data_IF_914870325776
#
_entry.id   IF_914870325776
#
_cell.length_a   1.000
_cell.length_b   1.000
_cell.length_c   1.000
_cell.angle_alpha   90.00
_cell.angle_beta   90.00
_cell.angle_gamma   90.00
#
_symmetry.space_group_name_H-M   'P 1'
#
loop_
_entity.id
_entity.type
_entity.pdbx_description
1 polymer ?
#
# COMPACT_ATOMS: atom_id res chain seq x y z
N UNK A 1 -11.78 12.54 -1.65
CA UNK A 1 -10.78 11.49 -1.08
C UNK A 1 -10.75 10.37 -1.44
N UNK A 2 -9.57 9.10 -1.80
CA UNK A 2 -9.91 8.14 -2.26
C UNK A 2 -9.42 6.70 -1.37
N UNK A 3 -10.82 5.71 -1.43
CA UNK A 3 -10.82 4.77 -0.63
C UNK A 3 -10.11 3.23 -1.62
N UNK A 4 -8.53 3.05 -0.63
CA UNK A 4 -7.84 1.83 -1.49
C UNK A 4 -8.56 0.41 -0.45
N UNK A 5 -8.90 -0.38 -1.64
CA UNK A 5 -8.83 -1.94 -1.20
C UNK A 5 -7.47 -2.31 -0.35
N UNK A 6 -7.15 -2.28 0.63
CA UNK A 6 -6.40 -3.00 1.17
C UNK A 6 -6.21 -4.85 0.57
N UNK A 7 -4.77 -4.99 0.44
CA UNK A 7 -4.88 -6.14 -0.42
C UNK A 7 -6.00 -6.66 -1.23
N UNK A 8 -6.99 -5.73 -1.79
CA UNK A 8 -8.36 -6.04 -2.34
C UNK A 8 -8.95 -6.53 -0.85
N UNK A 9 -9.74 -7.26 -0.62
CA UNK A 9 -10.49 -7.31 0.80
C UNK A 9 -10.41 -7.70 1.76
N UNK A 10 -8.94 -7.05 1.99
CA UNK A 10 -8.41 -7.29 3.46
C UNK A 10 -7.55 -8.72 3.88
N UNK A 11 -6.94 -8.66 5.46
CA UNK A 11 -6.28 -9.80 5.19
C UNK A 11 -6.99 -11.29 5.21
N UNK A 12 -6.08 -12.35 4.66
CA UNK A 12 -6.85 -13.55 5.09
C UNK A 12 -5.78 -14.47 4.02
N UNK A 13 -6.55 -15.46 3.64
CA UNK A 13 -6.07 -16.57 2.65
C UNK A 13 -6.08 -15.82 1.14
N UNK A 14 -6.49 -15.03 0.87
CA UNK A 14 -7.17 -14.70 -0.38
C UNK A 14 -6.79 -12.82 -0.76
N UNK A 15 -5.97 -12.09 0.33
CA UNK A 15 -5.54 -11.63 -0.06
C UNK A 15 -4.12 -11.59 -0.90
N UNK A 16 -4.08 -9.94 -1.29
CA UNK A 16 -2.63 -9.70 -2.33
C UNK A 16 -3.04 -11.03 -3.45
N UNK A 17 -4.06 -11.21 -4.27
CA UNK A 17 -4.30 -12.35 -5.42
C UNK A 17 -5.60 -10.87 -6.65
N UNK A 18 -5.27 -11.86 -7.71
CA UNK A 18 -6.12 -11.06 -8.16
C UNK A 18 -7.71 -11.07 -8.29
N UNK A 19 -8.26 -11.98 -7.33
CA UNK A 19 -9.23 -12.22 -7.16
C UNK A 19 -10.01 -11.07 -5.99
N UNK A 20 -9.08 -11.12 -4.93
CA UNK A 20 -9.37 -10.23 -3.86
C UNK A 20 -9.65 -8.52 -4.41
N UNK A 21 -8.55 -8.20 -5.37
CA UNK A 21 -8.39 -7.36 -6.06
C UNK A 21 -10.09 -7.02 -6.75
N UNK A 22 -10.67 -7.40 -7.73
CA UNK A 22 -11.49 -7.52 -8.32
C UNK A 22 -12.70 -7.23 -7.72
N UNK A 23 -12.80 -8.35 -6.35
CA UNK A 23 -13.92 -8.05 -5.62
C UNK A 23 -14.04 -6.55 -5.14
N UNK A 24 -12.61 -6.21 -4.23
CA UNK A 24 -12.66 -4.74 -3.52
C UNK A 24 -13.35 -3.94 -5.03
N UNK A 25 -12.78 -3.51 -6.05
CA UNK A 25 -12.99 -2.82 -6.65
C UNK A 25 -13.92 -3.18 -7.37
N UNK A 26 -14.89 -4.31 -7.11
CA UNK A 26 -16.84 -4.42 -7.65
C UNK A 26 -17.44 -3.38 -6.39
N UNK A 27 -17.06 -3.63 -5.63
CA UNK A 27 -18.13 -2.65 -4.22
C UNK A 27 -17.73 -1.16 -4.44
N UNK A 28 -16.86 -0.57 -5.86
CA UNK A 28 -16.58 0.94 -6.15
C UNK A 28 -15.61 1.17 -5.42
N UNK A 29 -14.41 0.70 -5.09
CA UNK A 29 -13.03 1.21 -4.47
C UNK A 29 -12.16 1.93 -5.56
N UNK A 30 -11.64 3.15 -5.17
CA UNK A 30 -10.95 4.30 -6.58
C UNK A 30 -9.88 3.27 -6.79
N UNK A 31 -9.54 2.39 -6.03
CA UNK A 31 -8.18 1.90 -6.22
C UNK A 31 -8.16 0.81 -5.05
N UNK A 32 -6.50 0.33 -5.39
CA UNK A 32 -6.26 -0.87 -4.79
C UNK A 32 -5.26 -0.89 -3.71
N UNK A 33 -4.97 -1.02 -2.58
CA UNK A 33 -3.26 -1.11 -1.84
C UNK A 33 -2.87 -2.56 -1.90
N UNK A 34 -1.46 -2.90 -2.28
CA UNK A 34 -1.18 -4.44 -2.48
C UNK A 34 0.45 -4.41 -1.92
N UNK A 35 1.10 -5.36 -1.22
CA UNK A 35 1.80 -5.68 -1.01
C UNK A 35 3.30 -6.30 -2.32
N UNK A 36 4.44 -5.50 -2.60
CA UNK A 36 5.28 -6.34 -3.33
C UNK A 36 6.57 -7.15 -2.54
N UNK A 37 7.07 -7.70 -3.20
CA UNK A 37 8.11 -8.80 -3.05
C UNK A 37 8.43 -9.47 -4.17
N UNK A 38 9.87 -10.25 -4.25
CA UNK A 38 10.61 -10.49 -5.18
C UNK A 38 11.14 -11.94 -4.66
N UNK A 39 11.24 -13.12 -6.34
CA UNK A 39 11.19 -14.13 -5.97
C UNK A 39 13.10 -14.01 -6.51
N UNK A 40 13.57 -15.21 -6.14
CA UNK A 40 14.80 -15.65 -6.67
C UNK A 40 15.27 -15.08 -7.69
N UNK A 41 14.27 -15.47 -8.66
CA UNK A 41 15.17 -15.01 -10.48
C UNK A 41 14.56 -14.14 -11.22
N UNK A 42 13.62 -12.80 -9.95
CA UNK A 42 13.55 -11.51 -10.19
C UNK A 42 11.79 -11.20 -10.53
N UNK A 43 11.33 -11.88 -9.87
CA UNK A 43 9.81 -11.63 -10.80
C UNK A 43 9.15 -11.52 -9.41
N UNK A 44 8.45 -9.83 -9.65
CA UNK A 44 7.71 -9.07 -8.63
C UNK A 44 6.33 -9.88 -8.39
N UNK A 45 5.97 -10.14 -7.00
CA UNK A 45 4.84 -10.97 -6.74
C UNK A 45 4.21 -10.23 -5.71
N UNK A 46 2.79 -10.70 -5.27
CA UNK A 46 2.41 -9.88 -4.18
C UNK A 46 2.16 -10.81 -2.82
N UNK A 47 2.50 -10.35 -2.01
CA UNK A 47 2.30 -11.08 -0.72
C UNK A 47 3.19 -10.15 0.65
N UNK A 48 2.64 -9.94 1.80
CA UNK A 48 2.93 -9.11 2.64
C UNK A 48 4.29 -9.76 3.28
N UNK A 49 3.81 -11.17 3.68
CA UNK A 49 4.87 -11.37 4.86
C UNK A 49 5.85 -12.19 3.31
N UNK A 50 7.56 -12.00 4.30
CA UNK A 50 8.08 -12.81 3.13
C UNK A 50 8.59 -14.49 2.80
N UNK A 51 7.23 -15.05 3.73
CA UNK A 51 6.73 -16.43 3.32
C UNK A 51 5.44 -16.77 3.44
N UNK A 52 5.18 -17.57 2.89
CA UNK A 52 3.51 -18.34 2.43
C UNK A 52 2.93 -19.20 3.79
N UNK A 53 3.35 -18.91 5.17
CA UNK A 53 2.94 -19.94 6.13
C UNK A 53 1.95 -19.10 7.00
N UNK A 54 1.59 -17.57 7.04
CA UNK A 54 0.27 -17.46 7.09
C UNK A 54 -0.78 -17.42 6.38
N UNK A 55 -0.85 -17.32 5.29
CA UNK A 55 -1.77 -16.98 4.04
C UNK A 55 -2.47 -18.47 3.33
N UNK A 56 -0.95 -19.15 3.44
CA UNK A 56 -0.94 -20.44 2.63
C UNK A 56 -0.44 -22.01 3.30
N UNK A 57 0.02 -21.55 5.27
CA UNK A 57 0.33 -22.41 5.75
C UNK A 57 1.61 -23.68 5.39
N UNK A 58 2.13 -23.28 4.10
CA UNK A 58 3.23 -23.20 3.78
C UNK A 58 4.57 -22.95 4.41
N UNK A 59 5.72 -23.43 4.74
CA UNK A 59 6.79 -22.65 5.29
C UNK A 59 8.05 -22.41 3.75
N UNK A 60 7.51 -21.73 2.70
CA UNK A 60 8.11 -21.96 1.65
C UNK A 60 8.63 -19.96 1.68
N UNK A 61 9.62 -19.65 1.78
CA UNK A 61 10.16 -18.44 1.81
C UNK A 61 10.21 -17.63 -0.11
N UNK A 62 9.64 -16.47 -0.27
CA UNK A 62 9.70 -16.23 -1.80
C UNK A 62 10.52 -15.89 -2.61
N UNK A 63 11.85 -15.28 -1.66
CA UNK A 63 12.85 -15.15 -2.18
C UNK A 63 14.13 -16.25 -2.44
N UNK A 64 13.82 -17.54 -1.66
CA UNK A 64 14.64 -18.66 -1.73
C UNK A 64 13.70 -19.69 -3.32
N UNK A 65 12.74 -19.21 -4.16
CA UNK A 65 12.37 -19.90 -4.86
C UNK A 65 12.06 -18.82 -6.42
N UNK A 66 12.43 -19.61 -7.42
CA UNK A 66 11.96 -19.10 -8.75
C UNK A 66 10.66 -18.80 -8.33
N UNK A 67 9.89 -17.96 -9.90
CA UNK A 67 8.61 -17.75 -9.43
C UNK A 67 8.03 -19.61 -10.81
N UNK A 68 8.95 -20.04 -11.46
CA UNK A 68 8.02 -21.53 -12.18
C UNK A 68 8.55 -22.31 -11.16
N UNK A 69 9.06 -22.30 -9.73
CA UNK A 69 9.03 -23.28 -8.63
C UNK A 69 7.93 -23.15 -8.28
N UNK A 70 7.57 -22.06 -8.35
CA UNK A 70 6.06 -21.60 -7.19
C UNK A 70 4.87 -21.95 -8.35
N UNK A 71 5.10 -21.79 -9.67
CA UNK A 71 3.88 -22.18 -10.67
C UNK A 71 3.72 -23.61 -10.73
N UNK A 72 5.01 -24.70 -10.59
CA UNK A 72 5.18 -26.30 -10.98
C UNK A 72 4.88 -26.22 -8.74
N UNK A 73 4.01 -25.98 -7.69
CA UNK A 73 3.97 -26.33 -6.93
C UNK A 73 2.17 -25.56 -6.77
N UNK A 74 1.67 -25.24 -7.66
CA UNK A 74 0.61 -24.87 -8.01
C UNK A 74 -0.29 -23.91 -6.97
N UNK A 75 0.78 -22.83 -6.71
CA UNK A 75 0.74 -21.54 -5.69
C UNK A 75 0.92 -20.25 -6.16
N UNK A 76 0.65 -20.45 -7.98
CA UNK A 76 0.30 -19.22 -8.83
C UNK A 76 -1.20 -19.20 -9.13
N UNK A 77 -1.92 -17.74 -9.17
CA UNK A 77 -3.17 -17.88 -9.97
C UNK A 77 -3.90 -17.43 -9.29
N UNK A 78 -5.13 -17.28 -10.42
CA UNK A 78 -6.40 -16.14 -9.75
C UNK A 78 -6.63 -15.94 -8.25
N UNK A 79 -6.88 -16.85 -7.62
CA UNK A 79 -7.07 -16.68 -5.89
C UNK A 79 -5.80 -17.14 -5.02
N UNK A 80 -5.01 -16.98 -5.61
CA UNK A 80 -3.24 -17.57 -5.56
C UNK A 80 -2.46 -16.28 -5.58
N UNK A 81 -0.66 -16.82 -5.18
CA UNK A 81 -0.09 -15.53 -5.85
C UNK A 81 0.01 -14.90 -6.97
N UNK A 82 -0.18 -13.50 -7.39
CA UNK A 82 -0.27 -12.82 -8.38
C UNK A 82 0.54 -12.12 -8.80
N UNK A 83 1.28 -12.15 -9.73
CA UNK A 83 2.47 -11.08 -10.42
C UNK A 83 2.22 -9.28 -10.37
N UNK A 84 2.97 -7.94 -10.08
CA UNK A 84 2.47 -7.04 -10.40
C UNK A 84 2.17 -6.89 -11.47
N UNK A 85 2.92 -7.71 -12.62
CA UNK A 85 2.55 -7.16 -14.37
C UNK A 85 1.58 -7.83 -14.24
N UNK A 86 0.68 -8.62 -13.60
CA UNK A 86 -0.54 -9.45 -13.74
C UNK A 86 -1.42 -8.50 -13.48
N UNK A 87 -1.70 -7.91 -12.25
CA UNK A 87 -2.22 -6.56 -11.98
C UNK A 87 -2.66 -5.52 -13.02
N UNK A 88 -1.10 -5.05 -13.87
CA UNK A 88 -1.37 -4.00 -14.60
C UNK A 88 -2.01 -4.31 -15.57
N UNK A 89 -2.16 -5.76 -16.08
CA UNK A 89 -2.87 -6.07 -17.37
C UNK A 89 -3.81 -6.41 -16.94
N UNK A 90 -4.63 -7.01 -15.58
CA UNK A 90 -5.66 -7.41 -15.63
C UNK A 90 -7.14 -6.28 -15.10
N UNK A 91 -6.39 -5.64 -14.47
CA UNK A 91 -7.14 -4.71 -13.70
C UNK A 91 -7.66 -3.23 -14.37
N UNK A 92 -8.62 -2.24 -14.23
CA UNK A 92 -8.71 -1.10 -15.21
C UNK A 92 -7.77 -0.34 -14.92
N UNK A 93 -7.29 0.29 -16.05
CA UNK A 93 -6.13 1.11 -16.40
C UNK A 93 -6.81 2.87 -15.63
N UNK A 94 -8.22 3.30 -15.09
CA UNK A 94 -8.17 4.39 -14.48
C UNK A 94 -8.12 4.26 -12.98
N UNK A 95 -8.04 2.54 -12.55
CA UNK A 95 -8.13 2.73 -11.24
C UNK A 95 -6.50 3.28 -10.06
N UNK A 96 -6.60 3.36 -9.36
CA UNK A 96 -5.22 4.14 -8.83
C UNK A 96 -4.81 2.63 -7.95
N UNK A 97 -3.34 2.37 -7.97
CA UNK A 97 -2.38 1.56 -7.32
C UNK A 97 -1.33 1.94 -6.44
N UNK A 98 -1.92 1.50 -4.90
CA UNK A 98 -0.79 1.81 -3.94
C UNK A 98 -0.23 0.70 -3.56
N UNK A 99 1.69 0.73 -4.23
CA UNK A 99 2.30 -0.28 -4.30
C UNK A 99 2.74 -0.01 -3.10
N UNK A 100 3.17 -1.47 -2.23
CA UNK A 100 4.03 -1.17 -0.69
C UNK A 100 5.55 -2.07 -1.02
N UNK A 101 6.33 -1.56 -1.17
CA UNK A 101 7.98 -1.78 -0.83
C UNK A 101 8.00 -2.81 0.55
N UNK A 102 8.02 -4.48 -0.08
CA UNK A 102 8.56 -5.34 1.59
C UNK A 102 9.53 -5.77 1.78
N UNK A 103 10.08 -5.57 0.31
CA UNK A 103 11.47 -6.25 -0.43
C UNK A 103 12.73 -5.00 -0.95
N UNK A 104 13.16 -4.71 -0.66
CA UNK A 104 13.98 -3.22 -1.16
C UNK A 104 14.26 -3.88 -2.99
N UNK A 105 15.00 -4.69 -2.46
CA UNK A 105 15.47 -5.33 -3.91
C UNK A 105 14.68 -5.52 -5.01
N UNK A 106 13.18 -5.29 -4.91
CA UNK A 106 11.93 -5.07 -5.87
C UNK A 106 12.08 -3.98 -6.48
N UNK A 107 12.69 -2.87 -6.30
CA UNK A 107 12.39 -1.55 -6.44
C UNK A 107 13.24 -1.24 -7.81
N UNK A 108 13.58 -2.10 -8.21
CA UNK A 108 14.69 -2.00 -9.90
C UNK A 108 13.66 -2.61 -10.51
N UNK A 109 13.09 -3.66 -10.71
CA UNK A 109 12.16 -4.11 -11.28
C UNK A 109 10.49 -3.98 -11.27
N UNK A 110 10.19 -3.07 -10.17
CA UNK A 110 8.56 -2.14 -10.08
C UNK A 110 9.03 -0.99 -10.70
N UNK A 111 9.63 -0.30 -11.20
CA UNK A 111 10.45 0.46 -11.67
C UNK A 111 10.14 0.10 -13.26
N UNK A 112 10.03 -1.10 -13.43
CA UNK A 112 10.47 -1.36 -15.05
C UNK A 112 8.91 -1.74 -15.55
N UNK A 113 8.46 -2.66 -14.49
CA UNK A 113 7.04 -3.05 -14.79
C UNK A 113 6.35 -2.00 -15.07
N UNK A 114 6.42 -0.88 -13.90
CA UNK A 114 5.67 0.68 -14.16
C UNK A 114 5.69 1.31 -15.40
N UNK A 115 7.22 1.70 -16.11
CA UNK A 115 7.50 2.20 -17.02
C UNK A 115 6.94 1.51 -18.25
N UNK A 116 6.90 -0.18 -18.52
CA UNK A 116 5.83 -0.90 -19.51
C UNK A 116 5.03 -0.90 -19.27
N UNK A 117 3.97 -0.82 -18.20
CA UNK A 117 2.73 -0.23 -18.33
C UNK A 117 1.83 1.02 -18.45
N UNK A 118 2.85 2.20 -18.90
CA UNK A 118 2.47 3.35 -18.57
C UNK A 118 1.68 3.87 -17.45
N UNK A 119 2.19 2.94 -16.26
CA UNK A 119 1.19 2.91 -15.22
C UNK A 119 1.46 4.50 -13.96
N UNK A 120 2.68 4.84 -14.17
CA UNK A 120 3.11 5.98 -13.48
C UNK A 120 2.25 7.17 -12.76
N UNK A 121 1.31 7.56 -13.27
CA UNK A 121 0.62 8.64 -13.12
C UNK A 121 -0.61 8.06 -12.08
N UNK A 122 -1.13 6.87 -11.97
CA UNK A 122 -1.75 6.31 -11.21
C UNK A 122 -1.18 4.77 -10.17
N UNK A 123 0.50 5.06 -9.77
CA UNK A 123 0.48 4.58 -9.08
C UNK A 123 1.55 5.21 -7.67
N UNK A 124 1.02 4.86 -6.67
CA UNK A 124 1.71 5.96 -5.72
C UNK A 124 2.73 4.45 -4.81
N UNK A 125 4.39 4.80 -4.92
CA UNK A 125 4.86 3.71 -4.26
C UNK A 125 5.17 4.45 -2.54
N UNK A 126 4.71 2.98 -1.62
CA UNK A 126 4.85 3.31 0.13
C UNK A 126 5.58 2.09 0.33
N UNK A 127 6.51 2.57 1.57
CA UNK A 127 7.09 1.77 2.19
C UNK A 127 7.46 2.18 3.53
N UNK A 128 7.58 1.27 4.50
CA UNK A 128 8.54 1.20 6.01
C UNK A 128 9.62 1.50 5.63
N UNK A 129 10.74 1.00 4.86
CA UNK A 129 11.82 1.65 4.36
C UNK A 129 12.00 2.34 3.56
N UNK A 130 11.99 3.80 4.01
CA UNK A 130 11.92 4.72 3.80
C UNK A 130 13.09 5.43 2.65
N UNK A 131 14.48 5.02 2.70
CA UNK A 131 15.22 4.79 2.28
C UNK A 131 15.15 4.38 0.04
N UNK A 132 14.38 3.78 0.13
CA UNK A 132 13.81 2.59 -0.93
C UNK A 132 13.50 3.93 -1.98
N UNK A 133 12.64 4.57 -1.27
CA UNK A 133 11.35 5.46 -1.75
C UNK A 133 12.42 6.69 -2.53
N UNK A 134 13.59 6.82 -2.16
CA UNK A 134 14.24 7.76 -3.02
C UNK A 134 14.81 7.51 -4.44
N UNK A 135 15.17 5.77 -4.69
CA UNK A 135 15.03 5.05 -5.67
C UNK A 135 14.17 5.55 -7.57
N UNK A 136 12.79 5.17 -6.52
CA UNK A 136 12.00 5.57 -7.29
C UNK A 136 12.31 7.68 -8.06
N UNK A 137 12.40 8.37 -6.88
CA UNK A 137 12.32 9.89 -7.47
C UNK A 137 13.65 9.89 -8.32
N UNK A 138 15.07 9.27 -8.20
CA UNK A 138 16.05 9.07 -8.98
C UNK A 138 15.91 8.35 -10.71
N UNK A 139 14.75 7.70 -10.62
CA UNK A 139 14.41 6.68 -11.94
C UNK A 139 13.25 7.13 -12.66
N UNK A 140 12.27 7.73 -11.71
CA UNK A 140 11.49 8.14 -12.36
C UNK A 140 10.75 9.94 -12.18
N UNK A 141 10.30 10.56 -13.34
CA UNK A 141 9.73 12.08 -13.36
C UNK A 141 8.63 12.27 -12.47
N UNK A 142 8.37 12.93 -11.86
CA UNK A 142 7.79 13.01 -10.32
C UNK A 142 7.12 11.99 -9.78
N UNK A 143 7.41 10.80 -9.01
CA UNK A 143 7.01 9.84 -8.94
C UNK A 143 5.82 9.96 -7.32
N UNK A 144 4.66 9.54 -7.66
CA UNK A 144 4.09 9.66 -6.00
C UNK A 144 4.54 8.13 -5.27
N UNK A 145 5.70 9.23 -4.20
CA UNK A 145 6.13 8.10 -2.78
C UNK A 145 5.26 8.55 -1.64
N UNK A 146 5.12 7.55 -0.70
CA UNK A 146 4.66 7.73 0.67
C UNK A 146 4.96 6.90 1.58
N UNK A 147 5.93 7.39 2.40
CA UNK A 147 6.63 7.33 3.56
C UNK A 147 5.83 6.48 4.44
N UNK A 148 5.43 5.35 5.21
CA UNK A 148 4.82 4.58 5.85
C UNK A 148 5.59 4.90 7.10
N UNK A 149 4.24 5.66 8.24
CA UNK A 149 4.98 5.68 9.94
C UNK A 149 3.63 5.37 10.72
N UNK A 150 4.64 4.42 11.47
CA UNK A 150 3.46 3.26 12.25
C UNK A 150 3.79 3.89 13.92
N UNK A 151 4.48 2.83 14.84
CA UNK A 151 4.93 3.18 15.90
C UNK A 151 5.66 4.43 16.27
N UNK A 152 6.58 4.53 14.95
CA UNK A 152 7.11 5.48 15.46
C UNK A 152 7.15 7.34 15.62
N UNK A 153 5.07 7.40 15.74
CA UNK A 153 4.57 8.43 15.29
C UNK A 153 4.22 8.53 17.11
N UNK A 154 4.10 7.57 17.82
CA UNK A 154 3.08 7.11 19.33
C UNK A 154 4.24 7.29 20.12
N UNK A 155 5.49 7.79 19.61
CA UNK A 155 6.76 7.49 21.07
C UNK A 155 6.96 9.17 20.98
N UNK A 156 7.45 9.41 22.35
CA UNK A 156 7.69 11.08 22.43
C UNK A 156 8.86 11.29 21.32
N UNK A 157 8.54 12.63 20.86
CA UNK A 157 9.24 12.95 19.50
C UNK A 157 8.85 12.75 18.24
N UNK A 158 7.81 11.76 18.17
CA UNK A 158 7.17 11.01 16.82
C UNK A 158 6.31 12.36 15.82
N UNK A 159 6.07 13.24 16.58
CA UNK A 159 5.62 14.43 15.30
C UNK A 159 6.55 15.21 14.80
N UNK A 160 7.94 15.58 15.65
CA UNK A 160 9.51 16.17 15.15
C UNK A 160 9.86 14.91 14.14
N UNK A 161 9.55 13.74 14.56
CA UNK A 161 10.14 12.33 13.47
C UNK A 161 9.20 12.83 12.17
N UNK A 162 7.68 12.78 12.04
CA UNK A 162 7.15 12.91 11.25
C UNK A 162 7.46 14.10 10.10
N UNK A 163 7.59 15.45 10.73
CA UNK A 163 8.13 16.44 10.24
C UNK A 163 9.84 15.96 9.07
N UNK A 164 10.68 15.60 10.54
CA UNK A 164 11.69 15.30 9.67
C UNK A 164 11.72 14.72 8.51
N UNK A 165 10.85 13.42 7.80
CA UNK A 165 10.15 12.96 7.36
C UNK A 165 10.22 13.30 5.85
N UNK A 166 9.33 14.39 6.39
CA UNK A 166 8.44 15.13 5.29
C UNK A 166 9.57 15.84 4.53
N UNK A 167 10.28 16.47 5.02
CA UNK A 167 11.20 17.56 4.94
C UNK A 167 12.51 16.87 4.09
N UNK A 168 12.83 15.38 4.76
CA UNK A 168 13.89 14.80 3.77
C UNK A 168 13.77 14.29 2.29
N UNK A 169 12.22 13.49 2.88
CA UNK A 169 12.02 13.09 1.39
C UNK A 169 10.65 13.78 0.55
N UNK A 170 10.17 14.94 1.26
CA UNK A 170 9.46 15.60 0.28
C UNK A 170 8.17 14.67 -0.42
N UNK A 171 7.33 13.78 0.45
CA UNK A 171 6.78 12.48 -0.68
C UNK A 171 5.65 13.26 -0.99
N UNK A 172 4.73 12.53 -1.60
CA UNK A 172 3.49 12.77 -2.05
C UNK A 172 1.98 12.97 -1.24
N UNK A 173 2.71 11.91 -0.17
CA UNK A 173 1.86 11.38 0.95
C UNK A 173 2.23 10.78 2.04
N UNK A 174 2.02 10.57 3.34
CA UNK A 174 2.54 10.21 4.08
C UNK A 174 1.18 9.08 4.62
N UNK A 175 1.75 7.90 4.98
CA UNK A 175 0.94 6.82 5.06
C UNK A 175 0.73 6.48 6.57
N UNK A 176 0.17 7.17 7.79
CA UNK A 176 -0.36 6.99 9.07
C UNK A 176 -1.12 5.91 9.12
N UNK A 177 -1.08 4.97 10.45
CA UNK A 177 -1.52 4.45 11.09
C UNK A 177 -2.78 4.91 11.65
N UNK A 178 -3.88 4.60 11.76
CA UNK A 178 -5.02 5.18 12.64
C UNK A 178 -5.22 5.18 13.82
N UNK A 179 -4.10 4.18 14.47
CA UNK A 179 -3.87 4.05 16.20
C UNK A 179 -3.48 5.49 16.27
N UNK A 180 -3.16 6.33 15.61
CA UNK A 180 -2.46 7.72 15.83
C UNK A 180 -4.10 8.11 16.93
N UNK A 181 -5.09 7.99 16.80
CA UNK A 181 -6.60 8.18 17.12
C UNK A 181 -6.35 8.41 18.77
N UNK A 182 -6.32 6.73 18.64
CA UNK A 182 -6.12 6.02 20.12
C UNK A 182 -5.49 6.76 21.17
N UNK A 183 -4.00 7.25 20.59
CA UNK A 183 -2.77 7.33 21.47
C UNK A 183 -2.87 8.79 21.64
N UNK A 184 -2.76 9.82 21.12
CA UNK A 184 -2.90 11.13 20.83
C UNK A 184 -4.56 11.71 21.27
N UNK A 185 -5.37 10.80 20.98
CA UNK A 185 -6.96 11.77 20.95
C UNK A 185 -7.39 11.98 19.67
N UNK A 186 -8.69 12.16 19.32
CA UNK A 186 -8.95 12.25 18.02
C UNK A 186 -9.07 13.95 17.95
N UNK A 187 -8.83 14.75 18.21
CA UNK A 187 -9.07 16.15 18.10
C UNK A 187 -7.08 16.85 17.98
N UNK A 188 -6.72 16.36 18.36
CA UNK A 188 -5.16 16.29 18.48
C UNK A 188 -4.74 15.55 16.59
N UNK A 189 -5.16 14.53 16.94
CA UNK A 189 -4.92 13.46 15.77
C UNK A 189 -5.56 14.53 14.36
N UNK A 190 -6.51 14.80 14.47
CA UNK A 190 -7.26 15.95 13.26
C UNK A 190 -6.95 17.12 13.11
N UNK A 191 -6.12 17.47 14.08
CA UNK A 191 -5.24 18.75 14.03
C UNK A 191 -3.73 18.66 13.21
N UNK A 192 -3.23 17.36 13.71
CA UNK A 192 -2.16 17.22 13.12
C UNK A 192 -2.36 16.38 11.88
N UNK A 193 -3.69 15.33 10.95
CA UNK A 193 -3.58 15.90 9.51
C UNK A 193 -4.13 16.75 8.97
N UNK A 194 -4.47 17.87 9.69
CA UNK A 194 -4.77 18.94 8.88
C UNK A 194 -3.50 20.13 8.41
N UNK A 195 -3.09 20.20 9.45
CA UNK A 195 -1.59 21.18 9.24
C UNK A 195 -0.40 20.19 8.59
N UNK A 196 -0.48 19.18 8.18
CA UNK A 196 0.44 18.00 7.37
C UNK A 196 0.17 18.59 6.02
N UNK A 197 -1.57 18.41 5.65
CA UNK A 197 -2.13 19.29 4.34
C UNK A 197 -2.34 20.37 4.01
N UNK A 198 -2.12 21.09 5.55
CA UNK A 198 -1.54 22.83 5.36
C UNK A 198 -0.58 22.63 4.50
N UNK A 199 0.47 22.23 4.92
CA UNK A 199 1.60 22.42 4.58
C UNK A 199 2.16 21.65 3.03
N UNK A 200 0.62 21.06 2.14
CA UNK A 200 0.86 20.66 1.10
C UNK A 200 1.41 19.01 0.89
N UNK A 201 1.64 18.77 2.32
CA UNK A 201 1.54 16.45 1.88
C UNK A 201 0.52 16.62 2.48
N UNK A 202 -0.09 15.02 1.17
CA UNK A 202 -1.17 14.82 1.26
C UNK A 202 -1.42 13.76 2.74
N UNK A 203 -2.38 13.09 2.69
CA UNK A 203 -2.36 12.40 4.41
C UNK A 203 -3.25 10.96 3.88
N UNK A 204 -2.91 9.51 3.71
CA UNK A 204 -3.38 8.38 3.91
C UNK A 204 -3.53 8.07 5.09
N UNK A 205 -4.95 7.15 5.56
CA UNK A 205 -4.89 6.49 6.85
C UNK A 205 -4.80 4.87 6.65
N UNK A 206 -4.27 4.15 7.48
CA UNK A 206 -4.25 2.85 6.88
C UNK A 206 -4.78 2.26 8.84
N UNK A 207 -5.01 0.60 8.63
CA UNK A 207 -6.23 0.30 8.28
C UNK A 207 -7.23 0.75 8.51
N UNK A 208 -8.07 1.69 8.05
CA UNK A 208 -9.39 2.19 8.73
C UNK A 208 -10.63 1.40 8.27
N UNK A 209 -10.98 0.72 8.81
CA UNK A 209 -12.16 -0.22 9.05
C UNK A 209 -13.72 0.46 9.77
N UNK A 210 -13.53 1.45 10.60
CA UNK A 210 -14.58 1.77 11.21
C UNK A 210 -15.02 3.22 10.61
N UNK A 211 -16.83 3.02 10.17
CA UNK A 211 -16.95 3.80 9.67
C UNK A 211 -17.63 5.31 10.73
N UNK A 212 -17.23 4.70 11.87
CA UNK A 212 -18.12 5.92 12.61
C UNK A 212 -16.49 7.08 12.15
N UNK A 213 -15.54 6.31 12.53
CA UNK A 213 -14.13 7.37 12.49
C UNK A 213 -13.96 8.04 11.50
N UNK A 214 -14.50 7.15 10.11
CA UNK A 214 -14.02 7.39 8.84
C UNK A 214 -14.75 8.97 8.67
N UNK A 215 -16.34 9.10 9.15
CA UNK A 215 -16.97 10.12 8.97
C UNK A 215 -16.23 11.72 9.64
N UNK A 216 -15.49 11.20 10.68
CA UNK A 216 -15.06 12.29 11.16
C UNK A 216 -13.35 12.81 10.49
N UNK A 217 -12.85 11.72 9.94
CA UNK A 217 -11.45 12.10 9.22
C UNK A 217 -11.90 12.18 7.80
N UNK A 218 -12.76 11.77 7.12
CA UNK A 218 -12.86 11.82 5.63
C UNK A 218 -12.28 13.53 4.78
N UNK A 219 -12.75 14.57 5.73
CA UNK A 219 -12.16 15.68 5.68
C UNK A 219 -10.97 16.03 5.14
N UNK A 220 -10.01 15.56 6.05
CA UNK A 220 -8.72 15.48 6.70
C UNK A 220 -8.00 14.41 5.87
N UNK A 221 -8.08 13.39 5.48
CA UNK A 221 -7.43 12.47 4.60
C UNK A 221 -7.80 12.42 3.56
N UNK A 222 -6.65 12.16 2.43
CA UNK A 222 -6.74 12.29 0.95
C UNK A 222 -6.86 10.63 0.52
N UNK A 223 -6.32 9.55 1.61
CA UNK A 223 -6.03 8.45 0.87
C UNK A 223 -6.62 7.90 2.10
N UNK A 224 -8.03 6.06 2.02
CA UNK A 224 -8.50 5.65 3.36
C UNK A 224 -7.63 4.33 2.62
N UNK A 225 -7.08 3.53 3.37
CA UNK A 225 -6.75 2.03 2.76
C UNK A 225 -7.81 1.06 3.59
N UNK A 226 -8.45 0.54 3.27
CA UNK A 226 -9.19 -0.47 3.96
C UNK A 226 -9.78 -1.65 3.88
N UNK A 227 -9.74 -2.67 4.33
CA UNK A 227 -10.56 -3.87 4.34
C UNK A 227 -11.86 -4.18 4.26
N UNK A 228 -12.75 -3.02 4.10
CA UNK A 228 -14.04 -3.23 4.23
C UNK A 228 -14.33 -2.23 3.06
N UNK A 229 -13.94 -2.51 1.88
CA UNK A 229 -14.30 -1.70 0.81
C UNK A 229 -16.08 -1.63 0.38
N UNK A 230 -16.30 -2.50 0.83
CA UNK A 230 -17.98 -3.55 0.92
C UNK A 230 -18.76 -2.32 1.97
N UNK A 231 -18.08 -2.01 2.95
CA UNK A 231 -18.67 -0.82 4.15
C UNK A 231 -18.19 0.78 3.94
N UNK A 232 -17.15 0.92 3.37
CA UNK A 232 -16.60 1.98 3.21
C UNK A 232 -17.43 2.69 2.15
N UNK A 233 -17.59 2.34 1.24
CA UNK A 233 -18.10 2.51 0.14
C UNK A 233 -19.35 3.26 0.13
N UNK A 234 -20.24 2.80 0.97
CA UNK A 234 -21.62 2.79 1.74
C UNK A 234 -21.71 4.60 1.89
N UNK A 235 -20.60 4.62 2.46
CA UNK A 235 -20.58 5.88 3.39
C UNK A 235 -19.58 7.58 2.85
N UNK A 236 -18.71 6.82 1.66
CA UNK A 236 -18.65 7.42 0.70
C UNK A 236 -19.55 8.68 0.03
#
# INVERSE_FOLDING_TARGET
>A
MFVLAHRGMGKGRYENTLKSFKEGLSYGAHGVELDVRLTRDGVVILNHDPDLKRTMGLDVKISEKTFAELEEMGLVGFDALSTLEEIYRELPKDIFVNVEIKAVEAVPEVIKIVKRFDALERTMFSSFHHDCLQEFKEELCCPMVAPIIDKELLRPGGEEFLYKVIERYRPYSVNLNKDLFENMGLEKGLSLLRKIREEGTRVALWTLNDSDLFLKVRDVCDFLITDRSDVMMEVV
#
